data_IF_712479881673
#
_entry.id   IF_712479881673
#
_cell.length_a   1.000
_cell.length_b   1.000
_cell.length_c   1.000
_cell.angle_alpha   90.00
_cell.angle_beta   90.00
_cell.angle_gamma   90.00
#
_symmetry.space_group_name_H-M   'P 1'
#
loop_
_entity.id
_entity.type
_entity.pdbx_description
1 polymer ?
#
# COMPACT_ATOMS: atom_id res chain seq x y z
N UNK A 1 -53.47 -45.55 0.87
CA UNK A 1 -52.53 -45.32 -0.21
C UNK A 1 -52.92 -44.28 -1.38
N UNK A 2 -52.46 -42.88 -1.45
CA UNK A 2 -52.38 -41.95 -2.50
C UNK A 2 -52.17 -40.91 -1.85
N UNK A 3 -51.29 -40.17 -1.51
CA UNK A 3 -50.07 -39.01 -1.99
C UNK A 3 -51.34 -37.36 -2.24
N UNK A 4 -50.94 -37.11 -1.12
CA UNK A 4 -49.88 -36.04 -1.08
C UNK A 4 -49.42 -34.87 -2.33
N UNK A 5 -50.22 -33.54 -2.13
CA UNK A 5 -49.20 -32.38 -3.07
C UNK A 5 -50.25 -31.13 -1.54
N UNK A 6 -49.04 -30.82 -0.95
CA UNK A 6 -49.07 -29.50 -0.64
C UNK A 6 -48.32 -28.64 -0.77
N UNK A 7 -49.14 -27.42 -1.47
CA UNK A 7 -48.44 -26.33 -2.22
C UNK A 7 -47.69 -25.52 -1.28
N UNK A 8 -46.39 -26.08 -0.98
CA UNK A 8 -45.36 -24.96 -0.29
C UNK A 8 -45.05 -23.60 -1.14
N UNK A 9 -45.17 -22.62 -0.80
CA UNK A 9 -44.83 -21.39 -1.15
C UNK A 9 -43.42 -21.32 -0.82
N UNK A 10 -42.61 -21.59 -1.38
CA UNK A 10 -41.01 -21.26 -1.03
C UNK A 10 -40.78 -20.35 -1.47
N UNK A 11 -41.01 -19.23 -0.80
CA UNK A 11 -40.49 -17.71 -0.67
C UNK A 11 -38.89 -18.08 -0.36
N UNK A 12 -38.10 -17.69 -1.91
CA UNK A 12 -37.01 -17.31 -1.92
C UNK A 12 -36.39 -16.00 -1.51
N UNK A 13 -36.39 -15.72 0.26
CA UNK A 13 -35.61 -14.83 0.47
C UNK A 13 -34.22 -14.90 -0.27
N UNK A 14 -34.00 -13.41 -1.69
CA UNK A 14 -32.96 -13.35 -1.40
C UNK A 14 -32.46 -12.48 -0.77
N UNK A 15 -31.38 -13.10 -0.07
CA UNK A 15 -30.11 -12.26 0.33
C UNK A 15 -29.59 -10.93 -0.11
N UNK A 16 -30.54 -9.50 -0.03
CA UNK A 16 -29.02 -8.73 -0.69
C UNK A 16 -28.27 -8.75 -0.01
N UNK A 17 -27.04 -9.38 -0.62
CA UNK A 17 -25.51 -8.96 -0.22
C UNK A 17 -25.90 -7.56 0.12
N UNK A 18 -25.91 -6.48 0.64
CA UNK A 18 -25.05 -5.30 0.61
C UNK A 18 -24.09 -4.66 0.12
N UNK A 19 -23.91 -5.26 -0.89
CA UNK A 19 -22.29 -4.64 -1.34
C UNK A 19 -21.95 -3.52 -1.11
N UNK A 20 -21.43 -3.27 0.21
CA UNK A 20 -20.93 -2.23 0.74
C UNK A 20 -19.63 -1.36 -0.37
N UNK A 21 -20.25 -0.57 -0.70
CA UNK A 21 -19.34 -0.10 -2.21
C UNK A 21 -19.08 1.19 -1.75
N UNK A 22 -18.16 2.01 -2.10
CA UNK A 22 -17.61 3.71 -2.20
C UNK A 22 -18.67 4.57 -3.18
N UNK A 23 -18.95 5.52 -3.09
CA UNK A 23 -19.85 6.00 -3.66
C UNK A 23 -18.98 7.28 -4.32
N UNK A 24 -19.21 7.68 -5.47
CA UNK A 24 -18.43 8.66 -6.14
C UNK A 24 -19.63 9.09 -6.67
N UNK A 25 -19.90 10.57 -6.35
CA UNK A 25 -21.28 11.87 -7.17
C UNK A 25 -20.16 12.96 -7.82
N UNK A 26 -20.52 12.64 -9.12
CA UNK A 26 -19.79 13.59 -10.09
C UNK A 26 -20.82 14.99 -10.25
N UNK A 27 -20.20 16.21 -10.19
CA UNK A 27 -20.52 17.30 -10.49
C UNK A 27 -21.55 17.42 -11.31
N UNK A 28 -21.90 16.96 -12.23
CA UNK A 28 -23.01 16.74 -13.46
C UNK A 28 -24.42 16.17 -12.51
N UNK A 29 -24.11 15.53 -11.26
CA UNK A 29 -25.40 14.46 -10.92
C UNK A 29 -24.89 12.98 -10.92
N UNK A 30 -24.08 12.38 -11.83
CA UNK A 30 -23.74 11.04 -12.29
C UNK A 30 -23.37 10.56 -10.74
N UNK A 31 -23.83 9.11 -10.70
CA UNK A 31 -23.20 8.57 -9.46
C UNK A 31 -22.80 6.79 -9.54
N UNK A 32 -21.08 6.55 -9.35
CA UNK A 32 -20.71 5.46 -9.40
C UNK A 32 -20.23 4.87 -8.14
N UNK A 33 -21.00 3.55 -7.88
CA UNK A 33 -20.70 2.78 -7.20
C UNK A 33 -19.55 2.03 -7.12
N UNK A 34 -18.63 1.58 -6.60
CA UNK A 34 -17.29 0.89 -6.68
C UNK A 34 -16.40 0.58 -5.72
N UNK A 35 -15.25 0.18 -6.18
CA UNK A 35 -14.13 0.19 -4.64
C UNK A 35 -12.82 1.75 -5.11
N UNK A 36 -12.62 2.21 -4.60
CA UNK A 36 -11.97 3.27 -5.22
C UNK A 36 -10.66 2.96 -4.77
N UNK A 37 -9.80 2.46 -6.49
CA UNK A 37 -8.47 1.83 -6.14
C UNK A 37 -7.21 3.04 -5.22
N UNK A 38 -7.08 4.05 -6.38
CA UNK A 38 -6.39 5.16 -5.96
C UNK A 38 -6.43 6.47 -6.79
N UNK A 39 -6.20 7.34 -6.21
CA UNK A 39 -6.10 8.74 -6.88
C UNK A 39 -4.36 9.22 -7.09
N UNK A 40 -4.21 9.54 -7.99
CA UNK A 40 -3.16 10.14 -8.23
C UNK A 40 -3.13 11.50 -9.58
N UNK A 41 -2.36 12.36 -8.80
CA UNK A 41 -2.79 13.62 -10.04
C UNK A 41 -3.99 13.95 -9.90
N UNK A 42 -4.15 14.08 -11.51
CA UNK A 42 -5.91 14.57 -11.97
C UNK A 42 -6.58 13.54 -12.22
N UNK A 43 -6.39 12.14 -11.56
CA UNK A 43 -7.30 10.94 -12.03
C UNK A 43 -8.21 10.31 -10.78
N UNK A 44 -8.89 9.75 -10.76
CA UNK A 44 -9.18 8.60 -10.11
C UNK A 44 -9.62 7.74 -10.45
N UNK A 45 -9.28 6.25 -9.87
CA UNK A 45 -9.34 4.61 -10.55
C UNK A 45 -10.03 4.28 -8.99
N UNK A 46 -11.50 3.53 -9.95
CA UNK A 46 -12.49 2.73 -9.51
C UNK A 46 -12.64 1.39 -10.32
N UNK A 47 -12.86 0.61 -9.19
CA UNK A 47 -13.06 -0.65 -9.30
C UNK A 47 -14.62 -0.72 -9.45
N UNK A 48 -15.41 -1.59 -10.55
CA UNK A 48 -17.04 -1.38 -10.20
C UNK A 48 -17.10 -2.71 -10.81
N UNK A 49 -18.13 -3.47 -10.15
CA UNK A 49 -18.74 -4.52 -10.69
C UNK A 49 -18.93 -4.77 -12.04
N UNK A 50 -18.83 -3.95 -12.54
CA UNK A 50 -19.38 -4.51 -14.32
C UNK A 50 -17.92 -3.84 -15.27
N UNK A 51 -17.53 -3.18 -14.56
CA UNK A 51 -16.04 -2.86 -15.08
C UNK A 51 -14.98 -2.92 -14.10
N UNK A 52 -13.71 -3.72 -14.65
CA UNK A 52 -12.71 -3.84 -13.81
C UNK A 52 -11.84 -2.41 -13.48
N UNK A 53 -11.80 -1.79 -13.90
CA UNK A 53 -11.09 -0.11 -13.63
C UNK A 53 -12.05 0.43 -14.62
N UNK A 54 -12.10 1.94 -13.96
CA UNK A 54 -13.19 2.96 -14.22
C UNK A 54 -12.04 4.24 -14.27
N UNK A 55 -11.69 5.00 -14.83
CA UNK A 55 -11.04 6.08 -14.74
C UNK A 55 -11.65 7.43 -14.60
N UNK A 56 -11.29 8.02 -13.61
CA UNK A 56 -12.61 9.53 -13.94
C UNK A 56 -11.54 10.87 -13.31
N UNK A 57 -11.92 11.36 -14.21
CA UNK A 57 -11.14 13.00 -14.42
C UNK A 57 -11.46 13.87 -12.42
N UNK A 58 -10.49 13.91 -11.63
CA UNK A 58 -10.86 14.21 -10.32
C UNK A 58 -11.30 15.75 -10.62
N UNK A 59 -11.21 16.84 -11.27
CA UNK A 59 -12.00 17.57 -11.09
C UNK A 59 -13.44 17.88 -11.39
N UNK A 60 -14.32 16.71 -11.83
CA UNK A 60 -15.08 15.97 -12.45
C UNK A 60 -15.92 15.68 -11.11
N UNK A 61 -15.72 15.51 -10.06
CA UNK A 61 -15.80 14.91 -8.99
C UNK A 61 -16.24 15.62 -8.11
N UNK A 62 -17.26 15.79 -7.57
CA UNK A 62 -18.11 16.84 -6.50
C UNK A 62 -18.06 16.21 -4.71
N UNK A 63 -18.21 15.34 -4.87
CA UNK A 63 -18.12 13.93 -3.54
C UNK A 63 -17.81 12.33 -3.38
N UNK A 64 -17.23 12.27 -2.62
CA UNK A 64 -16.64 10.61 -2.38
C UNK A 64 -17.00 10.25 -1.40
N UNK A 65 -17.42 9.48 -0.61
CA UNK A 65 -17.71 8.43 0.41
C UNK A 65 -17.11 7.38 -0.05
N UNK A 66 -16.23 6.89 1.22
CA UNK A 66 -15.81 5.28 1.26
C UNK A 66 -15.85 4.86 2.39
N UNK A 67 -16.47 3.35 2.87
CA UNK A 67 -16.92 2.52 3.53
C UNK A 67 -15.74 1.84 4.06
N UNK A 68 -14.71 2.25 3.54
CA UNK A 68 -13.35 1.21 3.54
C UNK A 68 -11.96 2.31 4.07
N UNK A 69 -11.50 2.14 4.90
CA UNK A 69 -10.47 3.64 5.15
C UNK A 69 -9.62 3.69 4.31
N UNK A 70 -9.31 4.33 3.90
CA UNK A 70 -8.19 5.12 2.88
C UNK A 70 -6.98 6.06 3.67
N UNK A 71 -6.11 6.17 3.09
CA UNK A 71 -4.90 6.79 3.45
C UNK A 71 -5.29 8.24 2.08
N UNK A 72 -5.59 9.26 2.91
CA UNK A 72 -5.31 10.68 2.07
C UNK A 72 -4.19 11.73 2.47
N UNK A 73 -3.19 12.09 1.30
CA UNK A 73 -2.71 12.77 1.02
C UNK A 73 -2.55 13.94 0.79
N UNK A 74 -2.67 15.30 1.55
CA UNK A 74 -3.07 16.27 1.33
C UNK A 74 -1.75 17.23 0.78
N UNK A 75 -2.05 18.69 0.22
CA UNK A 75 -1.16 19.13 -0.37
C UNK A 75 0.18 19.86 0.59
N UNK A 76 -0.25 19.71 2.08
CA UNK A 76 0.82 19.69 3.06
C UNK A 76 1.50 18.75 3.37
N UNK A 77 1.32 17.80 2.31
CA UNK A 77 2.15 16.56 2.82
C UNK A 77 1.42 15.93 3.97
N UNK A 78 0.29 16.29 5.22
CA UNK A 78 -0.14 15.71 5.81
C UNK A 78 -0.70 14.34 4.98
N UNK A 79 -0.63 13.36 6.07
CA UNK A 79 -1.48 11.89 6.00
C UNK A 79 -2.45 11.80 6.40
N UNK A 80 -3.41 11.73 6.52
CA UNK A 80 -4.89 11.07 7.35
C UNK A 80 -5.52 9.89 6.78
N UNK A 81 -5.97 9.02 7.49
CA UNK A 81 -6.19 7.50 7.26
C UNK A 81 -7.40 7.49 8.10
N UNK A 82 -8.38 7.05 7.22
CA UNK A 82 -10.10 7.09 7.78
C UNK A 82 -10.49 6.84 6.77
N UNK A 83 -12.07 6.93 7.21
CA UNK A 83 -13.52 6.15 6.38
C UNK A 83 -13.27 8.19 5.68
N UNK A 84 -13.56 8.17 4.63
CA UNK A 84 -14.48 8.87 3.62
C UNK A 84 -15.56 9.36 3.57
N UNK A 85 -15.90 10.79 4.23
CA UNK A 85 -17.34 10.80 4.54
C UNK A 85 -17.73 11.90 3.74
N UNK A 86 -19.21 11.85 3.15
CA UNK A 86 -19.39 13.12 2.12
C UNK A 86 -19.23 14.50 3.33
N UNK A 87 -18.97 15.46 2.34
CA UNK A 87 -19.48 16.77 3.04
C UNK A 87 -20.12 18.01 1.54
N UNK A 88 -20.46 18.83 2.28
CA UNK A 88 -20.85 19.58 1.19
C UNK A 88 -19.94 20.52 0.72
N UNK A 89 -20.50 21.32 -0.65
CA UNK A 89 -19.42 22.31 -1.25
C UNK A 89 -18.22 21.55 -1.60
N UNK A 90 -17.99 20.44 -2.52
CA UNK A 90 -17.03 19.99 -3.49
C UNK A 90 -15.78 19.54 -1.57
N UNK A 91 -15.86 19.20 -0.78
CA UNK A 91 -15.59 18.65 0.53
C UNK A 91 -15.22 17.15 0.57
N UNK A 92 -14.44 16.90 1.72
CA UNK A 92 -14.79 15.12 1.92
C UNK A 92 -13.95 15.44 3.67
N UNK A 93 -15.00 14.61 4.20
CA UNK A 93 -14.67 14.58 5.86
C UNK A 93 -13.53 13.40 6.01
N UNK A 94 -13.20 13.17 6.84
CA UNK A 94 -12.07 11.81 7.17
C UNK A 94 -12.23 11.56 8.58
N UNK A 95 -13.36 10.16 8.80
CA UNK A 95 -13.45 9.81 9.97
C UNK A 95 -12.39 8.72 10.58
N UNK A 96 -11.10 9.31 11.31
CA UNK A 96 -9.99 8.75 11.42
C UNK A 96 -10.41 8.26 13.39
N UNK A 97 -10.08 7.30 13.49
CA UNK A 97 -10.10 6.27 14.74
C UNK A 97 -9.39 7.94 15.79
N UNK A 98 -9.89 8.41 16.34
CA UNK A 98 -9.36 9.49 17.48
C UNK A 98 -9.34 10.98 17.34
N UNK A 99 -10.16 11.22 16.30
CA UNK A 99 -10.93 12.99 15.73
C UNK A 99 -12.21 12.84 16.15
N UNK A 100 -12.32 13.48 16.93
CA UNK A 100 -13.94 13.81 17.33
C UNK A 100 -14.50 14.82 16.23
N UNK A 101 -13.60 15.57 15.91
CA UNK A 101 -14.27 16.68 14.66
C UNK A 101 -13.41 16.77 13.35
N UNK A 102 -14.53 15.48 12.56
CA UNK A 102 -13.53 15.93 11.55
C UNK A 102 -14.03 17.03 10.85
N UNK A 103 -13.10 18.28 10.07
CA UNK A 103 -12.74 18.94 9.87
C UNK A 103 -13.33 18.32 7.47
N UNK A 104 -14.16 19.69 7.20
CA UNK A 104 -13.81 19.48 6.10
C UNK A 104 -12.82 19.96 4.89
N UNK A 105 -12.24 19.18 4.48
CA UNK A 105 -11.18 18.49 3.92
C UNK A 105 -11.72 19.29 2.14
N UNK A 106 -11.13 20.01 1.53
CA UNK A 106 -11.41 20.76 -0.03
C UNK A 106 -10.47 19.42 -0.69
N UNK A 107 -11.64 19.02 -1.69
CA UNK A 107 -11.17 18.08 -2.50
C UNK A 107 -9.58 18.60 -3.32
N UNK A 108 -9.95 19.91 -3.58
CA UNK A 108 -9.07 20.64 -4.31
C UNK A 108 -7.12 20.48 -3.08
N UNK A 109 -7.15 20.13 -2.10
CA UNK A 109 -6.32 20.23 -1.13
C UNK A 109 -5.75 18.42 -1.44
N UNK A 110 -6.79 17.51 -1.63
CA UNK A 110 -6.24 16.28 -1.75
C UNK A 110 -5.44 16.22 -2.75
N UNK A 111 -4.27 15.13 -2.87
CA UNK A 111 -2.86 15.03 -3.86
C UNK A 111 -2.58 13.80 -4.15
N UNK A 112 -3.18 13.00 -3.83
CA UNK A 112 -3.43 11.47 -3.78
C UNK A 112 -3.55 10.71 -2.74
N UNK A 113 -4.48 9.37 -2.98
CA UNK A 113 -5.26 8.53 -2.03
C UNK A 113 -4.51 7.17 -2.38
N UNK A 114 -4.15 6.68 -1.66
CA UNK A 114 -3.67 4.92 -1.44
C UNK A 114 -2.51 5.22 -2.15
N UNK A 115 -1.48 5.81 -2.22
CA UNK A 115 -0.28 6.12 -3.50
C UNK A 115 0.40 4.78 -2.66
N UNK A 116 1.05 4.29 -3.97
CA UNK A 116 1.99 3.66 -3.77
C UNK A 116 3.73 4.27 -3.83
N UNK A 117 4.42 3.81 -2.61
CA UNK A 117 5.82 4.07 -2.44
C UNK A 117 6.57 3.31 -3.14
N UNK A 118 7.55 3.89 -3.28
CA UNK A 118 8.84 3.42 -3.59
C UNK A 118 10.32 4.04 -3.56
N UNK A 119 11.15 3.37 -2.56
CA UNK A 119 12.41 3.41 -1.85
C UNK A 119 13.19 2.56 -1.87
N UNK A 120 14.18 2.59 -2.20
CA UNK A 120 15.80 1.99 -2.33
C UNK A 120 16.83 2.36 -1.45
N UNK A 121 17.60 1.53 -1.20
CA UNK A 121 19.11 1.67 -0.36
C UNK A 121 20.00 0.25 -1.00
N UNK A 122 21.57 0.81 -1.41
CA UNK A 122 22.15 0.40 -1.60
C UNK A 122 23.32 0.51 -0.69
N UNK A 123 24.48 -0.83 0.10
CA UNK A 123 25.46 -0.56 1.16
C UNK A 123 26.22 -1.46 0.64
N UNK A 124 27.70 -1.10 0.39
CA UNK A 124 29.02 -1.51 0.49
C UNK A 124 29.62 -1.33 2.16
N UNK A 125 30.69 -2.45 2.06
CA UNK A 125 31.62 -1.83 2.84
C UNK A 125 32.40 -3.10 3.00
N UNK A 126 33.93 -2.84 4.05
CA UNK A 126 34.90 -3.38 3.71
C UNK A 126 35.48 -3.63 4.84
N UNK A 127 36.61 -4.87 5.68
CA UNK A 127 37.30 -4.40 6.81
C UNK A 127 38.54 -5.30 6.51
N UNK A 128 39.51 -4.48 7.11
CA UNK A 128 41.06 -5.05 6.59
C UNK A 128 41.35 -5.69 8.76
N UNK A 129 41.62 -6.74 9.15
CA UNK A 129 41.77 -6.86 10.27
C UNK A 129 43.19 -7.94 10.37
N UNK A 130 44.23 -6.97 11.02
CA UNK A 130 45.65 -7.26 11.14
C UNK A 130 45.83 -8.23 12.24
N UNK A 131 46.77 -9.10 12.60
CA UNK A 131 47.31 -9.81 13.89
C UNK A 131 47.84 -11.11 13.55
N UNK A 132 47.70 -12.24 13.97
CA UNK A 132 47.71 -13.89 13.69
C UNK A 132 47.72 -14.28 12.58
N UNK A 133 46.37 -13.49 12.02
CA UNK A 133 45.80 -13.94 11.02
C UNK A 133 45.49 -12.53 10.55
N UNK A 134 45.77 -12.62 9.07
CA UNK A 134 44.85 -11.55 8.16
C UNK A 134 43.65 -11.53 7.43
N UNK A 135 42.86 -10.82 7.95
CA UNK A 135 41.27 -10.80 7.57
C UNK A 135 41.22 -9.68 6.47
N UNK A 136 40.64 -10.46 5.16
CA UNK A 136 39.80 -9.46 4.15
C UNK A 136 38.16 -9.81 4.34
N UNK A 137 37.50 -8.57 4.24
CA UNK A 137 36.11 -8.79 4.13
C UNK A 137 35.64 -7.56 3.01
N UNK A 138 34.75 -8.04 2.32
CA UNK A 138 34.18 -7.15 1.39
C UNK A 138 32.40 -8.03 1.49
N UNK A 139 31.23 -6.54 1.45
CA UNK A 139 29.87 -6.84 1.68
C UNK A 139 29.15 -5.88 0.84
N UNK A 140 27.95 -6.31 -0.07
CA UNK A 140 27.58 -5.56 -1.01
C UNK A 140 26.47 -5.97 -0.96
N UNK A 141 25.05 -4.68 -0.22
CA UNK A 141 23.57 -5.03 -0.35
C UNK A 141 22.90 -4.13 -1.09
N UNK A 142 21.83 -4.73 -1.77
CA UNK A 142 20.81 -3.70 -2.41
C UNK A 142 19.02 -4.39 -1.98
N UNK A 143 18.81 -3.23 -1.62
CA UNK A 143 17.73 -3.44 -1.00
C UNK A 143 15.99 -2.40 -2.03
N UNK A 144 15.34 -2.95 -2.32
CA UNK A 144 13.90 -2.18 -2.83
C UNK A 144 12.76 -2.62 -2.16
N UNK A 145 11.89 -1.07 -1.90
CA UNK A 145 10.71 -1.78 -1.18
C UNK A 145 9.50 -0.49 -1.86
N UNK A 146 8.56 -1.83 -2.06
CA UNK A 146 7.27 -1.00 -2.74
C UNK A 146 6.45 -1.38 -1.47
N UNK A 147 5.95 0.08 -0.86
CA UNK A 147 4.97 0.05 -0.02
C UNK A 147 3.34 0.84 -0.53
N UNK A 148 2.47 -0.20 -0.59
CA UNK A 148 0.97 0.82 -0.38
C UNK A 148 0.47 1.17 1.00
N UNK A 149 -0.95 0.94 1.08
CA UNK A 149 -1.86 1.28 2.51
C UNK A 149 -1.85 0.16 2.45
N UNK A 150 -2.14 -0.91 2.33
CA UNK A 150 -2.60 -2.35 2.72
C UNK A 150 -1.31 -3.55 2.54
N UNK A 151 -0.18 -3.19 1.43
CA UNK A 151 1.03 -4.00 0.67
C UNK A 151 2.31 -3.24 0.86
N UNK A 152 3.03 -4.18 1.59
CA UNK A 152 4.69 -4.25 1.60
C UNK A 152 5.16 -5.25 0.98
N UNK A 153 6.19 -4.95 0.07
CA UNK A 153 6.81 -5.83 -0.90
C UNK A 153 8.55 -5.45 -0.72
N UNK A 154 9.13 -6.05 -0.62
CA UNK A 154 10.13 -5.98 -0.33
C UNK A 154 11.18 -7.28 -1.28
N UNK A 155 12.03 -6.31 -2.22
CA UNK A 155 13.29 -6.95 -2.55
C UNK A 155 14.78 -7.00 -2.29
N UNK A 156 15.77 -7.95 -2.12
CA UNK A 156 16.94 -8.01 -1.46
C UNK A 156 17.97 -8.83 -2.53
N UNK A 157 19.33 -8.20 -2.42
CA UNK A 157 19.91 -9.33 -2.67
C UNK A 157 21.49 -8.67 -2.25
N UNK A 158 22.13 -9.80 -1.60
CA UNK A 158 23.46 -9.45 -0.88
C UNK A 158 24.37 -10.29 -1.42
N UNK A 159 25.82 -9.51 -1.61
CA UNK A 159 26.87 -10.23 -1.56
C UNK A 159 28.25 -10.33 -0.57
N UNK A 160 28.71 -11.22 -0.33
CA UNK A 160 29.87 -11.31 0.87
C UNK A 160 30.91 -11.99 0.43
N UNK A 161 32.16 -11.37 0.66
CA UNK A 161 33.22 -12.39 0.26
C UNK A 161 34.21 -11.90 1.62
N UNK A 162 34.69 -12.95 1.97
CA UNK A 162 36.26 -13.28 3.22
C UNK A 162 37.04 -13.85 3.40
N UNK A 163 38.29 -13.52 3.08
CA UNK A 163 39.34 -14.08 2.90
C UNK A 163 40.22 -14.25 4.15
N UNK A 164 40.39 -15.30 4.73
CA UNK A 164 41.39 -15.10 5.87
C UNK A 164 42.96 -16.11 5.38
N UNK A 165 43.70 -15.32 5.63
CA UNK A 165 45.02 -15.75 5.27
C UNK A 165 45.67 -16.25 6.55
N UNK A 166 45.69 -16.91 7.44
CA UNK A 166 46.94 -17.36 8.84
C UNK A 166 48.23 -17.68 8.34
N UNK A 167 49.34 -17.08 9.07
CA UNK A 167 50.54 -17.83 8.91
C UNK A 167 50.53 -19.07 9.37
N UNK A 168 50.45 -19.89 8.36
CA UNK A 168 50.90 -21.39 9.07
C UNK A 168 52.43 -21.26 9.09
N UNK A 169 52.79 -21.01 10.43
CA UNK A 169 53.99 -21.21 10.76
C UNK A 169 54.53 -22.93 10.83
N UNK A 170 55.04 -23.32 10.25
CA UNK A 170 55.76 -24.54 9.85
C UNK A 170 56.80 -24.27 8.79
N UNK A 171 57.69 -23.71 9.06
CA UNK A 171 59.17 -23.97 8.42
C UNK A 171 60.10 -24.40 9.66
N UNK A 172 59.84 -25.85 9.47
CA UNK A 172 61.14 -26.62 10.44
C UNK A 172 62.04 -26.46 9.59
N UNK A 173 63.12 -25.72 9.64
CA UNK A 173 64.46 -26.34 9.67
C UNK A 173 65.87 -26.17 10.71
N UNK A 174 66.30 -27.34 10.65
CA UNK A 174 67.35 -27.72 11.67
C UNK A 174 69.02 -27.13 11.74
N UNK A 175 68.90 -27.08 12.76
CA UNK A 175 70.79 -27.34 13.17
C UNK A 175 71.83 -25.75 12.08
N UNK A 176 73.01 -25.45 12.71
CA UNK A 176 74.08 -25.23 12.63
C UNK A 176 74.02 -23.18 12.76
N UNK A 177 75.12 -22.94 13.55
CA UNK A 177 75.94 -23.50 14.47
C UNK A 177 76.29 -22.89 15.95
#
# INVERSE_FOLDING_TARGET
>A
MKQSQSIQLAVLTLCAFSANADEVILKNGDKISGTVLSKSGSVLEIKTDYADKVVIKWDAIETLNSDKPMTVILKDKQELTGLAGKSENGAMTINSSGVYDSKPIPLTEVTDINKKFFSGSANFGGGLSSGNTERQNYHADANILVQGHDDRVTLGGQYNYGDNTGCKNGCHYASCT
#
